data_IF_997235695499
#
_entry.id   IF_997235695499
#
_cell.length_a   1.000
_cell.length_b   1.000
_cell.length_c   1.000
_cell.angle_alpha   90.00
_cell.angle_beta   90.00
_cell.angle_gamma   90.00
#
_symmetry.space_group_name_H-M   'P 1'
#
loop_
_entity.id
_entity.type
_entity.pdbx_description
1 polymer ?
#
# COMPACT_ATOMS: atom_id res chain seq x y z
N UNK A 1 24.48 -5.13 -34.97
CA UNK A 1 25.00 -4.15 -34.08
C UNK A 1 24.42 -4.69 -32.67
N UNK A 2 25.03 -5.46 -31.66
CA UNK A 2 24.83 -5.70 -30.25
C UNK A 2 25.30 -4.44 -29.77
N UNK A 3 24.54 -3.61 -29.18
CA UNK A 3 24.99 -2.46 -28.02
C UNK A 3 24.88 -3.35 -26.36
N UNK A 4 25.99 -3.96 -25.99
CA UNK A 4 25.90 -4.45 -24.70
C UNK A 4 26.27 -2.98 -23.91
N UNK A 5 24.95 -2.52 -23.37
CA UNK A 5 25.25 -1.55 -22.08
C UNK A 5 24.95 -2.22 -21.10
N UNK A 6 26.67 -2.06 -20.59
CA UNK A 6 27.42 -2.62 -19.25
C UNK A 6 26.28 -1.87 -18.68
N UNK A 7 25.59 -1.91 -17.74
CA UNK A 7 25.15 -1.34 -16.46
C UNK A 7 25.81 -1.03 -15.22
N UNK A 8 26.56 -0.40 -15.39
CA UNK A 8 27.47 0.27 -13.87
C UNK A 8 26.26 0.61 -13.08
N UNK A 9 26.28 -0.46 -11.94
CA UNK A 9 25.53 -0.05 -10.69
C UNK A 9 26.43 0.90 -9.82
N UNK A 10 25.39 2.40 -9.47
CA UNK A 10 26.33 3.00 -8.24
C UNK A 10 26.55 2.58 -6.86
N UNK A 11 26.96 2.00 -6.77
CA UNK A 11 26.76 1.32 -4.99
C UNK A 11 26.79 2.27 -3.93
N UNK A 12 27.47 3.43 -4.39
CA UNK A 12 26.93 4.43 -3.22
C UNK A 12 25.73 5.28 -3.41
N UNK A 13 24.96 5.29 -4.54
CA UNK A 13 23.75 5.74 -4.63
C UNK A 13 22.72 5.05 -4.21
N UNK A 14 22.45 3.50 -4.55
CA UNK A 14 21.96 2.60 -4.08
C UNK A 14 21.95 2.27 -2.33
N UNK A 15 22.89 2.06 -1.67
CA UNK A 15 23.16 2.58 -0.65
C UNK A 15 22.74 3.60 0.00
N UNK A 16 22.96 4.81 -0.27
CA UNK A 16 22.60 5.78 0.30
C UNK A 16 20.57 5.59 0.17
N UNK A 17 20.35 5.31 -1.14
CA UNK A 17 18.56 5.20 -0.97
C UNK A 17 18.00 3.99 -0.37
N UNK A 18 19.11 3.15 0.01
CA UNK A 18 18.72 2.24 0.70
C UNK A 18 18.30 2.97 2.46
N UNK A 19 19.58 3.22 2.97
CA UNK A 19 19.67 4.42 3.98
C UNK A 19 18.63 5.20 4.06
N UNK A 20 17.87 6.12 3.19
CA UNK A 20 17.06 6.86 3.33
C UNK A 20 15.66 5.93 3.40
N UNK A 21 14.99 4.96 2.82
CA UNK A 21 13.82 4.03 3.11
C UNK A 21 13.81 3.71 4.45
N UNK A 22 14.97 3.26 4.66
CA UNK A 22 15.22 2.44 6.31
C UNK A 22 14.86 3.66 7.18
N UNK A 23 15.15 4.73 6.90
CA UNK A 23 14.80 5.92 8.03
C UNK A 23 13.66 6.18 7.76
N UNK A 24 13.26 6.56 6.49
CA UNK A 24 11.46 7.16 6.29
C UNK A 24 10.08 5.85 6.24
N UNK A 25 10.67 4.81 6.82
CA UNK A 25 9.20 3.78 6.59
C UNK A 25 9.81 3.41 8.11
N UNK A 26 11.03 3.36 8.95
CA UNK A 26 11.35 3.18 9.82
C UNK A 26 11.73 1.59 10.06
N UNK A 27 11.89 1.09 9.34
CA UNK A 27 12.85 -0.45 8.86
C UNK A 27 13.76 -0.71 10.06
N UNK A 28 13.27 -1.20 11.02
CA UNK A 28 14.76 -2.09 12.20
C UNK A 28 15.48 -2.96 11.19
N UNK A 29 16.57 -2.64 11.11
CA UNK A 29 17.44 -3.66 11.07
C UNK A 29 18.84 -3.05 11.11
N UNK A 30 20.27 -4.15 11.01
CA UNK A 30 21.21 -4.14 12.11
C UNK A 30 22.26 -3.36 10.63
N UNK A 31 21.84 -3.64 9.50
CA UNK A 31 22.49 -2.75 8.38
C UNK A 31 21.74 -2.58 7.19
N UNK A 32 21.69 -1.96 5.76
CA UNK A 32 20.99 -1.86 4.92
C UNK A 32 21.75 -3.11 3.89
N UNK A 33 22.40 -3.77 4.29
CA UNK A 33 23.06 -5.15 4.01
C UNK A 33 22.35 -6.11 4.44
N UNK A 34 21.16 -6.11 5.46
CA UNK A 34 20.76 -7.37 6.17
C UNK A 34 20.00 -8.00 5.06
N UNK A 35 20.05 -9.40 5.50
CA UNK A 35 19.29 -10.40 4.04
C UNK A 35 17.68 -10.17 4.68
N UNK A 36 16.81 -9.16 3.71
CA UNK A 36 14.91 -9.23 4.21
C UNK A 36 14.52 -10.35 5.09
N UNK A 37 15.30 -11.82 4.77
CA UNK A 37 14.69 -12.88 5.33
C UNK A 37 15.05 -12.87 6.97
N UNK A 38 15.99 -11.68 7.39
CA UNK A 38 15.94 -12.15 8.66
C UNK A 38 15.43 -10.92 9.27
N UNK A 39 14.95 -10.17 8.60
CA UNK A 39 13.92 -9.18 9.23
C UNK A 39 12.19 -10.11 10.11
N UNK A 40 12.01 -9.14 11.24
CA UNK A 40 10.67 -9.25 11.40
C UNK A 40 9.38 -9.32 10.36
N UNK A 41 8.74 -9.75 10.35
CA UNK A 41 7.39 -9.97 9.25
C UNK A 41 7.14 -8.53 8.67
N UNK A 42 6.58 -7.42 10.03
CA UNK A 42 6.12 -5.77 9.65
C UNK A 42 7.44 -5.20 9.05
N UNK A 43 9.24 -5.61 9.20
CA UNK A 43 9.86 -5.13 8.91
C UNK A 43 10.14 -5.51 7.53
N UNK A 44 9.53 -6.66 6.89
CA UNK A 44 9.42 -7.20 5.79
C UNK A 44 8.45 -6.28 4.87
N UNK A 45 7.62 -6.12 5.36
CA UNK A 45 6.61 -5.69 4.31
C UNK A 45 6.80 -4.28 4.24
N UNK A 46 7.36 -3.35 4.87
CA UNK A 46 7.82 -2.02 5.09
C UNK A 46 8.86 -2.02 4.00
N UNK A 47 10.12 -2.52 3.99
CA UNK A 47 10.56 -3.49 2.43
C UNK A 47 10.03 -3.49 1.29
N UNK A 48 9.46 -4.43 0.88
CA UNK A 48 8.23 -4.51 0.21
C UNK A 48 7.57 -2.89 -0.47
N UNK A 49 7.23 -2.15 0.63
CA UNK A 49 6.27 -1.14 0.14
C UNK A 49 7.68 0.00 -0.03
N UNK A 50 8.75 -0.23 0.65
CA UNK A 50 10.14 0.51 -0.51
C UNK A 50 10.91 0.51 -1.70
N UNK A 51 10.37 -0.81 -1.95
CA UNK A 51 10.86 -1.31 -2.93
C UNK A 51 9.75 -0.86 -4.22
N UNK A 52 8.39 -0.99 -3.74
CA UNK A 52 7.43 -0.32 -4.82
C UNK A 52 7.69 1.43 -5.03
N UNK A 53 7.97 2.12 -4.16
CA UNK A 53 8.31 3.49 -3.53
C UNK A 53 9.00 3.77 -4.72
N UNK A 54 10.40 3.03 -4.50
CA UNK A 54 11.65 3.10 -5.70
C UNK A 54 11.19 3.76 -7.23
N UNK A 55 10.15 2.83 -7.53
CA UNK A 55 10.08 2.53 -8.71
C UNK A 55 8.88 4.03 -9.28
N UNK A 56 8.69 4.70 -8.50
CA UNK A 56 8.22 5.76 -8.26
C UNK A 56 7.08 5.83 -9.05
N UNK A 57 5.70 5.11 -9.11
CA UNK A 57 4.49 4.61 -10.15
C UNK A 57 3.81 5.55 -9.62
N UNK A 58 2.97 5.95 -11.39
CA UNK A 58 1.60 6.43 -11.21
C UNK A 58 0.52 6.04 -10.24
N UNK A 59 0.17 4.48 -10.01
CA UNK A 59 -0.53 4.08 -9.65
C UNK A 59 -0.15 2.51 -8.82
N UNK A 60 -0.17 2.27 -7.59
CA UNK A 60 0.33 1.17 -7.20
C UNK A 60 -1.04 0.50 -6.23
N UNK A 61 -0.81 -0.59 -6.61
CA UNK A 61 -1.94 -1.84 -6.35
C UNK A 61 -1.13 -2.30 -4.67
N UNK A 62 -1.96 -2.29 -3.45
CA UNK A 62 -1.51 -3.26 -2.39
C UNK A 62 -2.57 -3.93 -1.94
N UNK A 63 -1.93 -5.08 -1.41
CA UNK A 63 -3.34 -5.91 -1.22
C UNK A 63 -2.59 -6.32 0.58
N UNK A 64 -3.56 -6.16 1.26
CA UNK A 64 -3.07 -6.43 2.53
C UNK A 64 -1.83 -5.72 3.45
N UNK A 65 -1.44 -4.53 3.17
CA UNK A 65 -0.29 -3.66 3.67
C UNK A 65 -0.12 -4.28 4.98
N UNK A 66 -0.84 -4.19 5.63
CA UNK A 66 -0.71 -4.34 7.67
C UNK A 66 -0.78 -5.57 8.04
N UNK A 67 -1.07 -6.92 7.06
CA UNK A 67 -1.15 -7.84 7.71
C UNK A 67 -0.04 -8.38 8.52
N UNK A 68 -0.16 -9.00 9.89
CA UNK A 68 0.58 -9.69 10.12
C UNK A 68 1.97 -8.71 10.77
N UNK A 69 1.29 -7.67 11.29
CA UNK A 69 2.45 -6.31 11.97
C UNK A 69 1.81 -5.88 12.77
N UNK A 70 2.21 -5.58 13.72
CA UNK A 70 1.57 -4.96 15.13
C UNK A 70 0.79 -3.51 15.17
N UNK A 71 0.03 -3.06 16.23
CA UNK A 71 -0.41 -2.18 15.60
C UNK A 71 0.35 -0.67 15.24
N UNK A 72 1.50 -0.49 15.95
CA UNK A 72 2.31 0.99 15.95
C UNK A 72 2.73 0.83 14.29
N UNK A 73 3.03 -0.54 14.33
CA UNK A 73 3.36 -0.42 12.83
C UNK A 73 2.66 -0.44 11.71
N UNK A 74 1.43 -0.93 11.63
CA UNK A 74 -0.11 -0.86 11.13
C UNK A 74 0.04 0.82 10.44
N UNK A 75 -0.30 1.60 11.84
CA UNK A 75 -0.37 2.70 11.45
C UNK A 75 0.55 3.96 10.72
N UNK A 76 1.90 3.52 11.28
CA UNK A 76 3.04 4.06 9.98
C UNK A 76 2.87 3.75 8.92
N UNK A 77 2.78 2.55 8.44
CA UNK A 77 2.52 1.82 7.08
C UNK A 77 1.00 2.44 6.42
N UNK A 78 0.08 3.01 7.00
CA UNK A 78 -1.38 3.12 6.49
C UNK A 78 -0.58 5.03 6.21
N UNK A 79 0.42 5.09 7.09
CA UNK A 79 0.34 7.51 7.27
C UNK A 79 0.85 7.49 5.73
N UNK A 80 2.06 5.68 6.34
CA UNK A 80 2.70 6.40 4.77
C UNK A 80 2.67 6.28 3.15
N UNK A 81 1.19 5.29 3.31
CA UNK A 81 0.54 5.47 1.81
C UNK A 81 -0.24 6.35 1.77
N UNK A 82 -1.17 7.20 3.02
CA UNK A 82 -1.50 8.69 2.68
C UNK A 82 -0.33 9.47 2.39
N UNK A 83 0.38 9.82 2.90
CA UNK A 83 1.57 10.88 2.46
C UNK A 83 2.16 10.81 1.21
N UNK A 84 2.13 9.36 0.75
CA UNK A 84 2.94 8.90 -0.61
C UNK A 84 2.00 9.41 -1.99
N UNK A 85 0.22 9.10 -1.41
CA UNK A 85 -0.87 9.41 -2.33
C UNK A 85 -1.00 11.64 -2.38
N UNK A 86 -0.98 11.75 -0.99
CA UNK A 86 -0.68 13.48 -1.03
C UNK A 86 0.27 14.15 -1.52
N UNK A 87 1.46 13.88 -1.21
CA UNK A 87 2.76 14.65 -1.61
C UNK A 87 3.03 14.34 -2.76
N UNK A 88 3.20 13.00 -3.45
CA UNK A 88 4.03 12.14 -4.59
C UNK A 88 2.76 12.33 -5.55
N UNK A 89 1.34 12.43 -5.25
CA UNK A 89 0.55 12.36 -6.40
C UNK A 89 0.14 10.57 -6.77
N UNK A 90 0.52 9.58 -5.79
CA UNK A 90 0.77 8.25 -6.58
C UNK A 90 -1.05 7.78 -6.29
N UNK A 91 -1.83 7.77 -7.41
CA UNK A 91 -2.76 6.76 -6.93
C UNK A 91 -2.64 5.50 -6.54
N UNK A 92 -3.38 5.14 -4.80
CA UNK A 92 -3.29 3.83 -4.55
C UNK A 92 -4.65 2.90 -4.28
N UNK A 93 -4.34 2.23 -4.56
CA UNK A 93 -5.83 1.00 -4.71
C UNK A 93 -5.49 0.08 -3.84
N UNK A 94 -5.87 -0.22 -2.64
CA UNK A 94 -5.28 -1.12 -1.76
C UNK A 94 -6.78 -2.03 -1.42
N UNK A 95 -6.63 -3.12 -0.88
CA UNK A 95 -7.52 -3.71 -0.70
C UNK A 95 -7.01 -4.49 0.77
N UNK A 96 -7.79 -4.83 1.80
CA UNK A 96 -7.92 -4.66 3.40
C UNK A 96 -8.82 -5.62 3.39
N UNK A 97 -8.89 -6.79 4.75
CA UNK A 97 -10.06 -7.93 5.13
C UNK A 97 -10.27 -6.65 6.57
N UNK A 98 -9.69 -5.57 6.67
CA UNK A 98 -9.71 -4.69 8.09
C UNK A 98 -10.47 -3.42 7.40
N UNK A 99 -12.19 -3.18 7.48
CA UNK A 99 -12.64 -2.19 7.28
C UNK A 99 -12.31 -1.17 7.53
N UNK A 100 -11.97 -0.81 8.75
CA UNK A 100 -12.04 0.09 9.58
C UNK A 100 -10.39 0.91 9.00
N UNK A 101 -9.36 -0.39 8.24
CA UNK A 101 -8.47 0.09 7.93
C UNK A 101 -8.52 0.99 6.80
N UNK A 102 -9.49 0.42 5.68
CA UNK A 102 -9.95 1.26 4.76
C UNK A 102 -10.60 2.93 4.99
N UNK A 103 -11.67 2.72 6.22
CA UNK A 103 -12.14 3.98 6.91
C UNK A 103 -11.19 4.87 6.84
N UNK A 104 -10.31 5.02 7.68
CA UNK A 104 -9.15 5.17 7.99
C UNK A 104 -7.93 6.45 6.89
N UNK A 105 -8.27 6.02 5.76
CA UNK A 105 -7.36 6.49 4.50
C UNK A 105 -7.58 6.53 3.54
N UNK A 106 -8.75 5.66 2.62
CA UNK A 106 -9.11 5.62 1.96
C UNK A 106 -10.42 6.76 1.33
N UNK A 107 -10.04 7.54 0.07
CA UNK A 107 -10.81 8.44 -0.33
C UNK A 107 -12.26 7.73 -0.64
N UNK A 108 -12.38 6.39 -0.84
CA UNK A 108 -13.42 5.90 -1.52
C UNK A 108 -13.24 4.28 -1.23
N UNK A 109 -14.46 3.53 -1.12
CA UNK A 109 -14.21 2.39 -1.13
C UNK A 109 -15.05 1.51 -1.78
N UNK A 110 -14.68 0.72 -2.49
CA UNK A 110 -15.27 -0.20 -3.58
C UNK A 110 -15.54 -1.58 -2.93
N UNK A 111 -16.87 -2.09 -2.74
CA UNK A 111 -17.41 -2.88 -2.28
C UNK A 111 -17.63 -4.08 -3.41
N UNK A 112 -16.99 -5.41 -3.40
CA UNK A 112 -17.22 -6.43 -4.19
C UNK A 112 -18.07 -8.04 -3.82
N UNK A 113 -19.02 -8.07 -3.79
CA UNK A 113 -19.48 -8.91 -4.07
C UNK A 113 -19.87 -10.10 -4.95
N UNK A 114 -19.55 -11.48 -4.26
CA UNK A 114 -19.65 -12.45 -5.83
C UNK A 114 -19.33 -11.86 -7.31
N UNK A 115 -18.19 -11.68 -6.90
CA UNK A 115 -17.39 -11.42 -7.95
C UNK A 115 -17.87 -9.68 -9.03
N UNK A 116 -19.03 -9.23 -8.53
CA UNK A 116 -19.66 -7.98 -8.97
C UNK A 116 -19.10 -6.64 -8.13
N UNK A 117 -18.88 -5.88 -8.91
CA UNK A 117 -18.80 -4.18 -7.72
C UNK A 117 -20.36 -4.14 -7.49
N UNK A 118 -20.66 -4.17 -5.91
CA UNK A 118 -22.06 -4.01 -5.15
C UNK A 118 -22.43 -2.94 -5.20
N UNK A 119 -21.04 -1.72 -4.97
CA UNK A 119 -20.90 -0.51 -4.51
C UNK A 119 -19.55 0.35 -4.27
N UNK A 120 -19.61 1.30 -4.21
CA UNK A 120 -19.13 2.79 -4.33
C UNK A 120 -19.36 3.55 -3.02
N UNK A 121 -18.34 3.60 -1.67
CA UNK A 121 -19.12 4.02 -0.89
C UNK A 121 -17.97 5.02 -0.27
N UNK A 122 -18.60 6.21 0.56
CA UNK A 122 -17.41 6.75 1.62
C UNK A 122 -16.88 6.48 2.54
N UNK A 123 -15.97 6.38 3.31
CA UNK A 123 -15.36 6.11 4.27
C UNK A 123 -16.67 6.77 5.63
N UNK A 124 -17.22 7.82 5.34
CA UNK A 124 -18.60 7.89 6.53
C UNK A 124 -19.05 7.48 6.27
N UNK A 125 -19.81 6.59 5.44
CA UNK A 125 -20.95 6.08 5.15
C UNK A 125 -21.58 5.19 6.47
N UNK A 126 -22.59 5.04 6.80
CA UNK A 126 -23.26 3.90 7.57
C UNK A 126 -22.63 2.59 7.72
N UNK A 127 -22.56 1.51 8.98
CA UNK A 127 -22.44 0.24 8.84
C UNK A 127 -23.56 -0.47 7.99
N UNK A 128 -24.50 0.31 8.16
CA UNK A 128 -25.89 -0.44 7.64
C UNK A 128 -25.47 -0.46 6.24
N UNK A 129 -25.44 0.27 5.41
CA UNK A 129 -24.98 0.31 3.89
C UNK A 129 -23.94 -0.53 3.60
N UNK A 130 -22.38 -0.24 4.75
CA UNK A 130 -21.11 -1.33 4.22
C UNK A 130 -21.76 -2.70 4.55
N UNK A 131 -22.59 -2.66 5.19
CA UNK A 131 -23.32 -4.36 5.69
C UNK A 131 -24.01 -5.12 4.52
N UNK A 132 -24.93 -3.86 4.00
CA UNK A 132 -25.90 -4.46 2.65
C UNK A 132 -25.05 -4.00 1.54
N UNK A 133 -24.22 -3.85 1.00
CA UNK A 133 -23.45 -3.31 -0.18
C UNK A 133 -22.68 -4.90 -0.04
N UNK A 134 -21.99 -5.81 1.37
CA UNK A 134 -21.22 -6.67 1.35
C UNK A 134 -21.98 -7.75 0.93
N UNK A 135 -23.21 -7.39 1.49
CA UNK A 135 -24.35 -8.55 1.00
C UNK A 135 -24.80 -8.83 0.17
N UNK A 136 -24.26 -7.99 -1.09
CA UNK A 136 -24.85 -7.97 -2.36
C UNK A 136 -26.08 -7.72 -2.65
N UNK A 137 -26.70 -6.67 -1.45
CA UNK A 137 -28.24 -6.53 -1.60
C UNK A 137 -28.29 -4.77 -1.74
N UNK A 138 -27.22 -3.91 -2.49
CA UNK A 138 -27.18 -2.65 -2.92
C UNK A 138 -27.58 -2.58 -4.50
N UNK A 139 -28.68 -1.77 -4.44
CA UNK A 139 -29.43 -1.83 -6.12
C UNK A 139 -28.34 -1.40 -6.85
N UNK A 140 -28.01 -1.62 -7.96
CA UNK A 140 -26.91 -1.51 -9.42
C UNK A 140 -26.13 0.07 -8.94
N UNK A 141 -25.25 0.32 -8.61
CA UNK A 141 -24.86 1.02 -8.60
C UNK A 141 -24.88 1.94 -10.31
N UNK A 142 -25.28 2.71 -10.67
CA UNK A 142 -25.39 3.23 -12.16
C UNK A 142 -23.35 3.95 -12.46
N UNK A 143 -22.60 3.68 -12.64
CA UNK A 143 -21.88 4.69 -12.73
C UNK A 143 -22.41 5.58 -14.43
N UNK A 144 -22.69 6.90 -14.10
CA UNK A 144 -22.43 8.23 -15.43
C UNK A 144 -21.02 7.60 -15.70
N UNK A 145 -21.31 7.75 -16.64
CA UNK A 145 -19.77 8.05 -17.56
C UNK A 145 -19.24 9.07 -17.43
#
# INVERSE_FOLDING_TARGET
KWFIFLKIYDKKAIRQHAINMIKELDIRCKSPSQPVRRLSGGNQQKVCLARAFTLKPKILFVSEPTRGIDVGAKRLVLNYLVRMNREKGITIVMTSSELAELRSICDRIAIVSEGKLSAILKPTDSDAEFGMAMAGKFQEVIIDE
#
